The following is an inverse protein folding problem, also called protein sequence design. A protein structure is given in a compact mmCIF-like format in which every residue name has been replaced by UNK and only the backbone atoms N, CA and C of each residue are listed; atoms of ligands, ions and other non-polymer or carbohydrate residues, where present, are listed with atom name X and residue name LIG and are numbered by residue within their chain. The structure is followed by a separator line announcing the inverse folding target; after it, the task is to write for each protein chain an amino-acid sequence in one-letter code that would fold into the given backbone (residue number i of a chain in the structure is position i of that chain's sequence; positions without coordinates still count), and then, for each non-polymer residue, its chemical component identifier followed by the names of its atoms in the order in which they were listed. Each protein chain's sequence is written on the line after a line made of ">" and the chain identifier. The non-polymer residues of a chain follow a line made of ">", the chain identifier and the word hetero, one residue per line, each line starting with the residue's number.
data_IF_683046467337
#
_entry.id   IF_683046467337
#
_cell.length_a   1.000
_cell.length_b   1.000
_cell.length_c   1.000
_cell.angle_alpha   90.00
_cell.angle_beta   90.00
_cell.angle_gamma   90.00
#
_symmetry.space_group_name_H-M   'P 1'
#
loop_
_entity.id
_entity.type
_entity.pdbx_description
1 polymer ?
#
# COMPACT_ATOMS: atom_id res chain seq x y z
N UNK A 1 -6.32 -13.97 -25.87
CA UNK A 1 -5.59 -14.00 -27.24
C UNK A 1 -4.34 -14.11 -26.85
N UNK A 2 -3.32 -14.95 -26.94
CA UNK A 2 -2.26 -15.44 -26.44
C UNK A 2 -0.83 -13.60 -27.04
N UNK A 3 -1.59 -13.00 -27.75
CA UNK A 3 -0.70 -12.43 -28.38
C UNK A 3 -0.80 -11.01 -27.80
N UNK A 4 -1.91 -11.21 -27.25
CA UNK A 4 -2.61 -9.57 -26.17
C UNK A 4 -1.55 -9.89 -24.84
N UNK A 5 -1.66 -10.94 -24.09
CA UNK A 5 -1.04 -11.08 -22.94
C UNK A 5 0.57 -11.60 -22.89
N UNK A 6 0.97 -11.62 -24.31
CA UNK A 6 2.32 -11.46 -24.38
C UNK A 6 2.61 -9.97 -24.48
N UNK A 7 2.12 -8.61 -24.82
CA UNK A 7 2.51 -7.94 -25.00
C UNK A 7 1.91 -6.81 -23.57
N UNK A 8 1.66 -7.61 -22.67
CA UNK A 8 1.39 -7.12 -21.11
C UNK A 8 2.95 -7.43 -20.31
N UNK A 9 4.13 -7.28 -21.32
CA UNK A 9 5.50 -7.41 -20.47
C UNK A 9 5.47 -7.88 -19.19
N UNK A 10 6.85 -7.81 -18.71
CA UNK A 10 6.95 -8.50 -17.33
C UNK A 10 6.32 -7.50 -16.68
N UNK A 11 5.22 -8.26 -15.51
CA UNK A 11 4.79 -7.35 -14.51
C UNK A 11 5.28 -7.27 -13.21
N UNK A 12 6.60 -6.49 -13.38
CA UNK A 12 7.42 -6.41 -12.31
C UNK A 12 7.45 -4.71 -11.39
N UNK A 13 6.19 -4.17 -11.35
CA UNK A 13 6.38 -3.03 -11.15
C UNK A 13 5.19 -2.74 -9.70
N UNK A 14 4.59 -3.67 -9.40
CA UNK A 14 3.91 -3.78 -8.07
C UNK A 14 3.51 -4.98 -7.54
N UNK A 15 3.24 -5.13 -6.31
CA UNK A 15 2.71 -6.59 -5.86
C UNK A 15 1.88 -7.21 -6.26
N UNK A 16 2.05 -8.14 -7.09
CA UNK A 16 1.80 -9.62 -7.72
C UNK A 16 1.19 -10.40 -6.61
N UNK A 17 -0.15 -10.92 -6.90
CA UNK A 17 -0.44 -12.02 -5.78
C UNK A 17 -1.61 -12.80 -6.87
N UNK A 18 -1.01 -14.25 -6.14
CA UNK A 18 -2.04 -15.40 -6.96
C UNK A 18 -3.23 -15.33 -6.11
N UNK A 19 -4.72 -15.86 -6.50
CA UNK A 19 -5.72 -16.34 -6.14
C UNK A 19 -6.02 -17.13 -5.88
N UNK A 20 -6.64 -17.56 -5.05
CA UNK A 20 -7.33 -18.91 -4.41
C UNK A 20 -7.79 -19.64 -5.94
N UNK A 21 -8.43 -19.32 -6.65
CA UNK A 21 -9.13 -19.87 -8.01
C UNK A 21 -7.77 -19.82 -9.35
N UNK A 22 -6.88 -20.12 -8.72
CA UNK A 22 -5.42 -19.95 -9.58
C UNK A 22 -5.02 -18.33 -10.34
N UNK A 23 -6.20 -17.55 -10.61
CA UNK A 23 -6.35 -16.16 -10.90
C UNK A 23 -5.07 -15.38 -10.40
N UNK A 24 -4.38 -14.43 -11.33
CA UNK A 24 -3.56 -13.68 -10.47
C UNK A 24 -4.09 -12.49 -10.42
N UNK A 25 -3.46 -11.63 -9.72
CA UNK A 25 -3.58 -9.86 -10.01
C UNK A 25 -2.17 -9.39 -10.49
N UNK A 26 -1.86 -8.30 -11.10
CA UNK A 26 -0.65 -7.76 -11.10
C UNK A 26 -1.34 -6.03 -11.48
N UNK A 27 0.04 -5.03 -12.16
CA UNK A 27 0.05 -4.00 -12.08
C UNK A 27 0.90 -3.57 -13.49
N UNK A 28 0.39 -2.73 -14.65
CA UNK A 28 0.90 -2.51 -15.20
C UNK A 28 1.29 -0.47 -15.40
N UNK A 29 2.32 0.01 -15.52
CA UNK A 29 2.35 1.15 -15.83
C UNK A 29 1.41 1.49 -17.19
N UNK A 30 0.50 2.21 -17.47
CA UNK A 30 -0.73 2.79 -17.95
C UNK A 30 -0.51 4.65 -18.18
N UNK A 31 0.18 4.94 -19.23
CA UNK A 31 0.59 5.82 -19.82
C UNK A 31 -0.81 6.54 -20.02
N UNK A 32 -1.80 5.96 -19.94
CA UNK A 32 -3.67 7.06 -20.34
C UNK A 32 -3.70 7.64 -19.08
N UNK A 33 -3.13 7.34 -17.95
CA UNK A 33 -3.42 7.25 -16.58
C UNK A 33 -2.77 9.10 -16.63
N UNK A 34 -3.52 9.89 -16.45
CA UNK A 34 -3.02 11.50 -16.10
C UNK A 34 -2.20 11.44 -15.09
N UNK A 35 -0.89 12.02 -15.35
CA UNK A 35 0.18 12.49 -14.48
C UNK A 35 -0.76 13.31 -13.64
N UNK A 36 -0.40 12.76 -12.23
CA UNK A 36 -1.14 14.30 -11.02
C UNK A 36 -0.16 15.35 -10.99
N UNK A 37 -0.37 16.24 -10.26
CA UNK A 37 0.61 17.33 -10.42
C UNK A 37 2.00 17.03 -9.36
N UNK A 38 1.82 15.84 -8.67
CA UNK A 38 2.86 14.78 -8.18
C UNK A 38 3.55 13.60 -9.10
N UNK A 39 3.12 13.73 -9.92
CA UNK A 39 3.47 12.54 -11.04
C UNK A 39 4.59 12.97 -12.01
N UNK A 40 5.32 13.34 -12.05
CA UNK A 40 6.42 14.75 -13.05
C UNK A 40 6.71 12.92 -14.01
N UNK A 41 6.56 13.32 -15.25
CA UNK A 41 7.45 12.39 -16.14
C UNK A 41 8.72 12.17 -16.08
N UNK A 42 8.83 11.71 -16.00
CA UNK A 42 10.22 11.45 -15.58
C UNK A 42 11.46 11.37 -17.00
N UNK A 43 12.44 11.91 -16.71
CA UNK A 43 13.26 12.27 -17.79
C UNK A 43 13.93 11.14 -18.24
N UNK A 44 13.91 10.15 -19.33
CA UNK A 44 14.78 9.29 -19.27
C UNK A 44 16.44 9.52 -19.80
N UNK A 45 17.10 9.02 -18.48
CA UNK A 45 18.50 9.60 -19.35
C UNK A 45 19.26 8.02 -20.06
N UNK A 46 20.28 8.74 -20.87
CA UNK A 46 21.09 7.77 -21.83
C UNK A 46 20.97 6.51 -21.08
N UNK A 47 21.02 5.94 -20.04
CA UNK A 47 21.12 4.96 -19.02
C UNK A 47 19.68 4.72 -18.74
N UNK A 48 18.34 4.77 -19.57
CA UNK A 48 17.03 4.31 -19.01
C UNK A 48 16.68 4.30 -17.76
N UNK A 49 17.23 4.89 -16.82
CA UNK A 49 17.08 5.44 -15.09
C UNK A 49 15.94 7.11 -15.43
N UNK A 50 14.70 7.38 -15.35
CA UNK A 50 14.15 8.47 -15.24
C UNK A 50 14.20 9.27 -13.77
N UNK A 51 15.49 10.49 -13.88
CA UNK A 51 14.72 11.01 -12.33
C UNK A 51 13.74 12.00 -12.87
N UNK A 52 12.74 11.77 -12.13
CA UNK A 52 11.35 12.43 -12.12
C UNK A 52 11.64 14.30 -11.08
N UNK A 53 12.82 14.31 -11.10
CA UNK A 53 13.07 15.84 -10.30
C UNK A 53 12.57 16.18 -8.86
N UNK A 54 12.76 16.83 -8.12
CA UNK A 54 12.37 17.08 -7.25
C UNK A 54 11.32 17.56 -6.52
N UNK A 55 10.88 16.68 -5.59
CA UNK A 55 9.77 16.98 -4.81
C UNK A 55 8.73 15.57 -4.59
N UNK A 56 7.77 15.60 -4.19
CA UNK A 56 6.41 14.57 -4.19
C UNK A 56 6.26 13.28 -5.20
N UNK A 57 6.81 12.17 -5.60
CA UNK A 57 6.96 11.42 -6.53
C UNK A 57 6.35 9.65 -6.18
N UNK A 58 5.03 9.58 -6.84
CA UNK A 58 4.41 8.82 -7.12
C UNK A 58 3.81 8.11 -7.88
N UNK A 59 3.98 7.12 -8.66
CA UNK A 59 3.89 6.02 -9.73
C UNK A 59 2.47 5.75 -9.39
N UNK A 60 1.66 6.00 -10.61
CA UNK A 60 0.09 4.96 -10.80
C UNK A 60 0.33 4.20 -12.05
N UNK A 61 0.15 2.91 -11.54
CA UNK A 61 -0.57 1.75 -12.10
C UNK A 61 -1.31 0.93 -11.96
N UNK A 62 -2.41 1.10 -13.65
CA UNK A 62 -3.36 0.12 -13.36
C UNK A 62 -3.55 -1.35 -12.68
N UNK A 63 -4.44 -1.89 -11.97
CA UNK A 63 -4.37 -2.96 -11.45
C UNK A 63 -4.87 -3.71 -12.45
N UNK A 64 -4.48 -5.44 -12.68
CA UNK A 64 -5.36 -6.29 -13.66
C UNK A 64 -5.48 -7.28 -13.54
N UNK A 65 -6.71 -8.11 -13.29
CA UNK A 65 -7.04 -9.47 -12.58
C UNK A 65 -6.90 -10.21 -14.05
N UNK A 66 -5.84 -11.12 -14.06
CA UNK A 66 -6.14 -12.19 -15.16
C UNK A 66 -6.64 -13.52 -14.83
N UNK A 67 -7.16 -14.47 -15.82
CA UNK A 67 -8.25 -15.35 -15.43
C UNK A 67 -6.51 -16.41 -15.12
N UNK A 68 -7.64 -17.56 -14.50
CA UNK A 68 -6.44 -19.07 -14.91
C UNK A 68 -5.68 -19.15 -15.84
N UNK A 69 -6.97 -19.28 -16.86
CA UNK A 69 -6.15 -19.94 -18.44
C UNK A 69 -5.30 -19.06 -18.89
N UNK A 70 -5.48 -17.64 -18.53
CA UNK A 70 -4.31 -16.42 -19.05
C UNK A 70 -4.70 -16.26 -20.35
N UNK A 71 -6.00 -16.24 -20.79
CA UNK A 71 -6.84 -15.68 -22.01
C UNK A 71 -7.48 -14.53 -21.84
N UNK A 72 -7.69 -14.12 -20.84
CA UNK A 72 -8.54 -12.79 -20.43
C UNK A 72 -7.81 -12.21 -18.87
N UNK A 73 -7.71 -10.77 -19.53
CA UNK A 73 -7.31 -9.78 -18.45
C UNK A 73 -8.56 -8.51 -18.47
N UNK A 74 -8.94 -8.30 -17.33
CA UNK A 74 -10.00 -7.17 -16.87
C UNK A 74 -9.26 -5.80 -16.09
N UNK A 75 -9.49 -5.06 -16.58
CA UNK A 75 -8.54 -3.66 -16.03
C UNK A 75 -9.67 -3.68 -15.01
N UNK A 76 -9.27 -3.19 -13.36
CA UNK A 76 -9.80 -2.94 -12.17
C UNK A 76 -8.73 -1.60 -11.74
N UNK A 77 -9.08 -1.54 -10.73
CA UNK A 77 -8.89 -0.16 -10.08
C UNK A 77 -7.59 0.54 -10.76
N UNK A 78 -6.96 1.54 -9.47
CA UNK A 78 -5.72 1.74 -9.53
C UNK A 78 -4.95 1.44 -8.49
N UNK A 79 -3.94 1.35 -8.06
CA UNK A 79 -2.92 1.09 -7.76
C UNK A 79 -1.62 2.11 -7.41
N UNK A 80 -2.03 3.02 -6.66
CA UNK A 80 -0.33 4.11 -6.32
C UNK A 80 0.34 3.22 -5.71
N UNK A 81 1.58 3.31 -6.10
CA UNK A 81 3.22 2.99 -5.91
C UNK A 81 3.50 3.92 -4.35
N UNK A 82 4.53 3.51 -3.62
CA UNK A 82 5.34 4.15 -2.63
C UNK A 82 5.37 5.07 -3.61
N UNK A 83 5.02 6.42 -2.02
CA UNK A 83 5.56 7.91 -1.96
C UNK A 83 6.96 7.94 -1.31
N UNK A 84 7.69 8.87 -2.53
CA UNK A 84 9.23 9.16 -2.25
C UNK A 84 9.16 10.72 -2.47
N UNK A 85 9.84 11.33 -2.27
CA UNK A 85 10.28 12.32 -1.99
C UNK A 85 12.15 12.96 -2.85
N UNK A 86 11.93 13.35 -3.88
CA UNK A 86 12.95 13.60 -4.59
C UNK A 86 13.65 15.05 -4.58
N UNK A 87 15.25 14.53 -3.96
CA UNK A 87 15.84 15.77 -3.10
C UNK A 87 17.20 16.08 -3.86
N UNK A 88 17.07 17.38 -4.44
CA UNK A 88 18.67 17.91 -5.22
C UNK A 88 19.56 17.35 -3.96
N UNK A 89 20.84 17.31 -4.59
CA UNK A 89 22.51 17.32 -3.80
C UNK A 89 23.34 18.31 -4.78
N UNK A 90 24.42 18.02 -4.11
CA UNK A 90 25.27 18.99 -4.84
C UNK A 90 25.48 18.73 -6.48
N UNK A 91 26.24 19.55 -7.26
CA UNK A 91 26.11 19.43 -8.58
C UNK A 91 24.98 18.60 -9.23
N UNK A 92 23.51 19.10 -8.88
CA UNK A 92 22.60 18.43 -9.85
C UNK A 92 22.44 16.84 -9.80
N UNK A 93 23.36 16.30 -8.53
CA UNK A 93 22.86 14.88 -7.89
C UNK A 93 21.37 15.03 -7.28
N UNK A 94 20.21 13.72 -7.26
CA UNK A 94 19.23 13.80 -6.91
C UNK A 94 19.32 12.31 -6.02
N UNK A 95 18.91 12.55 -5.14
CA UNK A 95 18.76 11.46 -4.02
C UNK A 95 16.80 11.45 -3.63
N UNK A 96 16.38 10.19 -3.20
CA UNK A 96 15.12 9.17 -2.99
C UNK A 96 14.63 9.23 -1.84
N UNK A 97 13.67 9.92 -0.87
CA UNK A 97 13.75 9.58 0.35
C UNK A 97 12.59 9.61 1.15
N UNK A 98 12.40 7.92 1.13
CA UNK A 98 10.88 7.61 2.00
C UNK A 98 10.69 8.55 2.87
N UNK A 99 9.62 8.50 3.02
CA UNK A 99 9.00 9.39 4.65
C UNK A 99 8.51 8.18 5.23
N UNK A 100 8.43 7.92 6.90
CA UNK A 100 7.53 6.66 7.17
C UNK A 100 6.12 7.30 7.51
N UNK A 101 5.59 8.33 7.09
CA UNK A 101 4.12 8.03 6.77
C UNK A 101 3.93 8.08 5.69
N UNK A 102 4.60 7.84 4.40
CA UNK A 102 4.16 7.32 3.12
C UNK A 102 2.87 6.89 2.90
N UNK A 103 2.07 7.23 1.63
CA UNK A 103 0.81 6.71 1.14
C UNK A 103 1.42 5.61 0.05
N UNK A 104 0.70 4.54 0.11
CA UNK A 104 0.72 3.66 -0.96
C UNK A 104 -0.70 2.47 -0.89
N UNK A 105 -0.75 1.73 -2.24
CA UNK A 105 -2.06 1.07 -1.96
C UNK A 105 -2.14 0.02 -1.41
N UNK A 106 -2.65 -0.95 -0.85
CA UNK A 106 -3.15 -1.78 -1.29
C UNK A 106 -4.53 -2.85 -1.13
N UNK A 107 -4.16 -4.19 -1.35
CA UNK A 107 -4.98 -4.75 -2.28
C UNK A 107 -5.06 -6.23 -1.55
N UNK A 108 -6.38 -6.78 -1.29
CA UNK A 108 -6.57 -7.91 -0.48
C UNK A 108 -7.51 -8.71 -1.71
N UNK A 109 -7.71 -9.90 -1.03
CA UNK A 109 -8.68 -10.74 -2.19
C UNK A 109 -9.60 -11.85 -1.11
N UNK A 110 -10.47 -12.16 -1.54
CA UNK A 110 -11.43 -12.97 -0.99
C UNK A 110 -13.00 -13.45 -1.11
N UNK A 111 -13.88 -13.59 -0.39
CA UNK A 111 -15.12 -13.83 -0.62
C UNK A 111 -15.59 -15.17 -1.50
N UNK A 112 -16.85 -15.42 -1.29
CA UNK A 112 -17.71 -16.39 -2.03
C UNK A 112 -18.53 -15.52 -2.53
N UNK A 113 -19.08 -14.82 -4.08
CA UNK A 113 -17.85 -15.28 -4.75
C UNK A 113 -17.15 -14.51 -4.85
N UNK A 114 -15.61 -14.49 -5.36
CA UNK A 114 -14.16 -14.01 -5.05
C UNK A 114 -14.11 -12.82 -5.33
N UNK A 115 -13.72 -11.48 -4.56
CA UNK A 115 -13.78 -10.44 -4.95
C UNK A 115 -12.03 -10.15 -4.78
N UNK A 116 -11.63 -8.77 -5.21
CA UNK A 116 -10.79 -7.99 -4.82
C UNK A 116 -11.13 -6.31 -4.10
N UNK A 117 -10.47 -6.25 -3.45
CA UNK A 117 -10.48 -5.11 -2.81
C UNK A 117 -9.28 -4.25 -2.63
N UNK A 118 -9.15 -3.11 -3.31
CA UNK A 118 -7.82 -2.15 -3.26
C UNK A 118 -8.70 -0.84 -3.05
N UNK A 119 -7.60 -0.27 -1.68
CA UNK A 119 -7.32 0.74 -1.33
C UNK A 119 -6.22 1.92 -2.11
N UNK A 120 -6.54 2.83 -2.67
CA UNK A 120 -5.97 4.31 -3.03
C UNK A 120 -5.61 4.85 -2.62
N UNK A 121 -4.66 5.26 -1.76
CA UNK A 121 -4.63 5.82 -0.21
C UNK A 121 -4.45 7.64 -1.15
N UNK A 122 -4.61 8.71 -0.18
CA UNK A 122 -4.48 8.64 1.07
C UNK A 122 -5.82 8.72 1.75
N UNK A 123 -7.13 8.36 1.07
CA UNK A 123 -8.40 8.45 1.74
C UNK A 123 -8.41 7.21 2.02
N UNK A 124 -10.01 7.45 3.32
CA UNK A 124 -10.13 5.99 3.48
C UNK A 124 -11.22 5.72 2.53
N UNK A 125 -10.87 5.07 0.89
CA UNK A 125 -12.13 4.85 -0.08
C UNK A 125 -11.05 3.37 -0.41
N UNK A 126 -11.94 2.44 -0.18
CA UNK A 126 -12.10 0.82 -0.78
C UNK A 126 -12.96 0.54 -1.73
N UNK A 127 -12.45 -0.14 -3.32
CA UNK A 127 -13.11 -0.58 -4.17
C UNK A 127 -13.25 -1.80 -4.15
N UNK A 128 -14.54 -2.30 -3.89
CA UNK A 128 -14.32 -3.55 -4.57
C UNK A 128 -14.78 -4.19 -5.77
N UNK A 129 -13.98 -4.90 -6.46
CA UNK A 129 -14.22 -5.36 -7.81
C UNK A 129 -14.74 -7.14 -7.57
N UNK A 130 -15.32 -7.24 -8.90
CA UNK A 130 -15.71 -8.68 -9.02
C UNK A 130 -14.54 -8.89 -10.08
N UNK A 131 -14.40 -10.48 -9.79
CA UNK A 131 -13.24 -11.23 -10.99
C UNK A 131 -13.57 -10.82 -12.35
N UNK A 132 -14.92 -10.30 -12.45
CA UNK A 132 -14.75 -9.90 -14.13
C UNK A 132 -14.75 -8.13 -14.22
N UNK A 133 -13.95 -7.76 -13.76
CA UNK A 133 -13.25 -6.34 -13.63
C UNK A 133 -14.77 -5.48 -13.28
N UNK A 134 -15.56 -6.07 -12.51
CA UNK A 134 -16.89 -5.02 -12.47
C UNK A 134 -16.55 -4.31 -11.18
N UNK A 135 -16.67 -2.96 -11.08
CA UNK A 135 -16.75 -2.42 -9.63
C UNK A 135 -18.35 -2.37 -8.84
N UNK A 136 -18.11 -3.41 -8.20
CA UNK A 136 -19.46 -3.84 -6.85
C UNK A 136 -19.69 -2.58 -6.17
N UNK A 137 -18.77 -2.36 -5.43
CA UNK A 137 -18.72 -1.09 -4.48
C UNK A 137 -17.90 -0.16 -4.16
N UNK A 138 -17.96 0.99 -3.11
CA UNK A 138 -17.14 1.51 -2.54
C UNK A 138 -17.60 1.79 -1.01
N UNK A 139 -16.59 1.37 -0.20
CA UNK A 139 -16.58 1.47 1.15
C UNK A 139 -15.54 3.20 1.40
N UNK A 140 -16.15 3.84 1.72
CA UNK A 140 -15.62 5.10 2.20
C UNK A 140 -16.09 5.41 4.36
N UNK A 141 -14.88 6.44 4.28
CA UNK A 141 -15.35 6.97 6.21
C UNK A 141 -14.32 8.36 5.94
N UNK A 142 -15.34 8.85 5.98
CA UNK A 142 -15.21 10.81 5.44
C UNK A 142 -14.26 10.90 6.80
N UNK A 143 -13.07 12.08 6.70
CA UNK A 143 -12.94 12.56 7.79
C UNK A 143 -11.54 11.09 8.76
N UNK A 144 -11.53 10.16 8.12
CA UNK A 144 -10.62 9.37 8.49
C UNK A 144 -9.14 9.76 8.87
N UNK A 145 -8.78 10.65 8.18
CA UNK A 145 -7.00 11.11 8.63
C UNK A 145 -7.23 11.67 9.50
N UNK A 146 -5.85 11.22 10.16
CA UNK A 146 -5.59 11.98 11.60
C UNK A 146 -4.07 12.82 11.31
N UNK A 147 -3.74 14.11 12.26
CA UNK A 147 -2.73 14.58 12.06
C UNK A 147 -1.54 13.69 12.86
N UNK A 148 -0.56 13.21 12.59
CA UNK A 148 0.32 12.51 13.08
C UNK A 148 0.99 13.89 14.47
N UNK A 149 1.17 12.53 15.89
CA UNK A 149 1.88 13.58 17.14
C UNK A 149 3.45 14.24 17.02
N UNK A 150 3.38 15.10 17.44
CA UNK A 150 4.50 15.70 17.15
C UNK A 150 5.70 14.50 17.72
N UNK A 151 5.46 13.84 18.15
CA UNK A 151 6.23 12.65 19.22
C UNK A 151 6.77 11.56 17.90
N UNK A 152 5.74 11.29 17.08
CA UNK A 152 5.56 10.67 15.82
C UNK A 152 6.59 11.23 14.37
N UNK A 153 6.03 12.68 14.34
CA UNK A 153 7.00 12.95 13.63
C UNK A 153 8.12 13.54 13.90
N UNK A 154 8.77 13.33 15.26
CA UNK A 154 10.10 13.74 15.88
C UNK A 154 10.81 12.07 15.46
N UNK A 155 10.26 11.23 15.87
CA UNK A 155 10.48 9.58 14.95
C UNK A 155 11.11 9.69 14.05
N UNK A 156 10.03 10.05 12.84
CA UNK A 156 9.82 9.61 11.51
C UNK A 156 11.59 10.45 10.88
N UNK A 157 11.43 11.93 11.71
CA UNK A 157 13.00 12.75 11.25
C UNK A 157 14.01 11.67 11.60
N UNK A 158 14.13 10.79 13.40
CA UNK A 158 15.03 10.03 13.30
C UNK A 158 15.53 8.86 12.64
N UNK A 159 14.40 8.61 11.79
CA UNK A 159 14.21 7.20 11.43
C UNK A 159 14.64 7.54 9.91
N UNK A 160 14.47 8.72 9.17
CA UNK A 160 14.85 9.36 8.32
C UNK A 160 16.63 9.57 7.99
N UNK A 161 16.97 10.22 9.48
CA UNK A 161 18.37 10.54 9.42
C UNK A 161 19.39 9.29 9.52
N UNK A 162 18.57 8.07 9.99
CA UNK A 162 19.20 6.65 10.07
C UNK A 162 19.46 6.35 8.56
N UNK A 163 18.40 6.37 8.07
CA UNK A 163 18.47 5.74 6.30
C UNK A 163 19.54 6.52 5.84
N UNK A 164 20.11 7.62 5.87
CA UNK A 164 20.95 8.66 5.50
C UNK A 164 21.93 8.98 5.79
N UNK A 165 22.43 7.56 6.60
CA UNK A 165 24.22 7.75 7.73
C UNK A 165 25.39 7.85 6.77
N UNK A 166 24.78 6.96 5.47
CA UNK A 166 25.67 7.13 4.16
C UNK A 166 26.36 8.38 3.62
N UNK A 167 25.66 9.53 4.45
CA UNK A 167 25.75 10.63 3.98
C UNK A 167 26.90 11.75 4.94
N UNK A 168 27.49 12.13 4.69
CA UNK A 168 27.96 13.17 5.55
C UNK A 168 26.89 14.05 6.03
N UNK A 169 27.40 14.50 7.30
CA UNK A 169 25.81 15.06 8.50
C UNK A 169 25.37 16.85 7.62
N UNK A 170 25.84 17.58 6.90
CA UNK A 170 25.51 18.91 6.08
C UNK A 170 24.67 18.55 4.92
N UNK A 171 25.36 16.95 4.58
CA UNK A 171 24.45 16.77 3.45
C UNK A 171 22.98 15.92 3.75
N UNK A 172 23.32 15.27 4.62
CA UNK A 172 21.88 14.60 5.34
C UNK A 172 21.43 15.82 6.28
N UNK A 173 21.32 16.90 6.39
CA UNK A 173 20.64 17.87 7.48
C UNK A 173 19.69 18.88 5.89
N UNK A 174 20.88 18.82 4.78
CA UNK A 174 19.82 19.66 4.01
C UNK A 174 19.44 18.49 3.15
N UNK A 175 19.34 17.16 3.16
CA UNK A 175 18.42 16.67 2.44
C UNK A 175 16.89 16.60 3.49
N UNK A 176 17.44 16.31 4.85
CA UNK A 176 16.36 16.27 5.23
C UNK A 176 14.87 17.55 5.39
N UNK A 177 16.12 18.49 5.62
CA UNK A 177 15.23 19.78 5.49
C UNK A 177 14.61 20.08 4.09
N UNK A 178 14.71 19.61 2.82
CA UNK A 178 13.87 19.58 1.72
C UNK A 178 12.31 18.44 1.69
N UNK A 179 12.75 17.71 2.95
CA UNK A 179 11.28 16.33 2.37
C UNK A 179 10.46 17.35 3.65
N UNK A 180 9.00 17.58 3.15
CA UNK A 180 8.01 18.15 4.02
C UNK A 180 7.46 17.15 4.96
N UNK A 181 7.04 17.68 5.94
CA UNK A 181 6.18 16.77 7.12
C UNK A 181 5.01 16.49 6.81
N UNK A 182 4.11 15.51 7.02
CA UNK A 182 2.79 15.27 5.94
C UNK A 182 1.82 15.97 7.23
N UNK A 183 0.78 16.66 6.70
CA UNK A 183 -0.44 17.53 7.55
C UNK A 183 -0.94 16.12 7.94
N UNK A 184 -1.23 14.80 7.73
CA UNK A 184 -1.83 14.07 7.85
C UNK A 184 -1.62 12.30 7.47
N UNK A 185 -1.65 11.57 8.51
CA UNK A 185 -1.96 10.21 8.05
C UNK A 185 -2.27 9.51 7.28
N UNK A 186 -1.73 9.13 6.25
CA UNK A 186 -2.81 7.81 5.28
C UNK A 186 -3.52 6.85 6.25
N UNK A 187 -4.90 6.97 5.57
CA UNK A 187 -6.40 6.57 6.38
C UNK A 187 -6.43 5.34 6.22
N UNK A 188 -5.82 4.60 5.35
CA UNK A 188 -5.57 2.76 5.48
C UNK A 188 -3.90 2.45 5.52
N UNK A 189 -3.66 1.52 6.16
CA UNK A 189 -2.52 1.01 6.37
C UNK A 189 -2.37 -0.66 6.23
N UNK A 190 -3.30 -0.90 5.88
CA UNK A 190 -3.38 -2.37 5.15
C UNK A 190 -4.86 -3.32 5.30
N UNK A 191 -5.22 -3.99 4.38
CA UNK A 191 -6.18 -4.83 4.02
C UNK A 191 -5.80 -6.13 4.37
N UNK A 192 -6.97 -7.31 4.60
CA UNK A 192 -7.18 -8.17 4.77
C UNK A 192 -8.68 -8.60 4.04
N UNK A 193 -8.85 -9.60 3.67
CA UNK A 193 -10.33 -9.95 3.08
C UNK A 193 -10.52 -11.69 3.88
N UNK A 194 -11.35 -12.32 3.98
CA UNK A 194 -11.92 -13.22 4.72
C UNK A 194 -12.20 -14.35 3.56
N UNK A 195 -11.81 -15.75 3.28
CA UNK A 195 -12.60 -16.43 2.58
C UNK A 195 -13.79 -16.57 2.42
N UNK A 196 -15.22 -15.91 3.33
CA UNK A 196 -16.79 -15.33 3.15
C UNK A 196 -16.80 -14.18 2.86
N UNK A 197 -15.70 -13.42 2.54
CA UNK A 197 -15.75 -12.19 1.91
C UNK A 197 -15.84 -10.90 2.90
N UNK A 198 -15.89 -11.14 4.28
CA UNK A 198 -15.83 -9.74 5.32
C UNK A 198 -14.69 -9.08 5.26
N UNK A 199 -14.47 -7.94 5.25
CA UNK A 199 -12.91 -6.73 4.67
C UNK A 199 -12.78 -6.10 5.90
N UNK A 200 -11.31 -6.82 6.19
CA UNK A 200 -10.64 -6.04 7.03
C UNK A 200 -10.03 -4.78 6.80
N UNK A 201 -10.03 -3.87 7.25
CA UNK A 201 -9.43 -2.32 7.04
C UNK A 201 -8.88 -1.71 8.36
N UNK A 202 -7.13 -2.01 8.29
CA UNK A 202 -6.00 -1.40 9.10
C UNK A 202 -6.40 -0.11 8.73
N UNK A 203 -6.62 0.86 9.78
CA UNK A 203 -6.52 1.96 10.24
C UNK A 203 -4.94 2.63 10.08
N UNK A 204 -4.48 3.62 9.69
CA UNK A 204 -3.48 4.59 9.89
C UNK A 204 -2.67 3.66 11.32
N UNK A 205 -1.12 3.59 10.85
CA UNK A 205 -0.63 2.67 11.32
C UNK A 205 0.63 3.70 11.38
N UNK A 206 1.19 3.91 12.68
CA UNK A 206 2.47 4.50 13.26
C UNK A 206 3.12 3.41 13.12
N UNK A 207 3.95 3.85 12.04
CA UNK A 207 5.09 2.83 11.57
C UNK A 207 6.14 2.75 12.72
N UNK A 208 6.54 3.39 13.34
CA UNK A 208 7.69 3.90 14.55
C UNK A 208 7.06 3.22 15.96
N UNK A 209 5.70 3.85 16.74
CA UNK A 209 5.29 3.66 17.57
C UNK A 209 4.86 2.31 18.19
N UNK A 210 4.03 1.85 17.47
CA UNK A 210 3.94 -0.23 17.11
C UNK A 210 2.46 -0.09 18.30
N UNK A 211 2.40 0.89 19.06
CA UNK A 211 0.87 1.28 20.10
C UNK A 211 -0.01 0.37 19.97
N UNK A 212 -0.61 -0.26 18.74
CA UNK A 212 -1.70 -1.34 18.41
C UNK A 212 -2.52 -1.09 16.89
N UNK A 213 -2.24 -1.76 16.37
CA UNK A 213 -3.36 -1.59 15.12
C UNK A 213 -4.69 -1.86 15.22
N UNK A 214 -5.07 -0.91 14.77
CA UNK A 214 -7.27 -0.97 14.69
C UNK A 214 -7.61 -1.33 13.36
N UNK A 215 -8.33 -2.73 13.65
CA UNK A 215 -9.04 -3.11 12.19
C UNK A 215 -10.49 -2.61 12.01
N UNK A 216 -11.19 -2.14 11.02
CA UNK A 216 -12.36 -2.33 10.98
C UNK A 216 -12.74 -3.57 10.01
N UNK A 217 -14.18 -3.67 10.43
CA UNK A 217 -14.52 -4.90 10.10
C UNK A 217 -15.81 -4.42 9.30
N UNK A 218 -15.84 -4.77 7.82
CA UNK A 218 -17.10 -4.99 7.16
C UNK A 218 -17.46 -6.11 6.74
N UNK A 219 -18.72 -6.40 6.62
CA UNK A 219 -19.66 -7.50 6.19
C UNK A 219 -19.84 -7.43 4.44
N UNK A 220 -19.69 -8.53 3.76
CA UNK A 220 -19.85 -8.96 2.73
C UNK A 220 -20.65 -8.01 1.65
N UNK A 221 -21.62 -7.14 2.48
CA UNK A 221 -22.72 -6.30 2.44
C UNK A 221 -21.52 -4.69 2.23
N UNK A 222 -20.66 -4.81 2.73
CA UNK A 222 -20.10 -3.39 3.17
C UNK A 222 -20.22 -2.62 4.30
N UNK A 223 -21.56 -3.24 5.00
CA UNK A 223 -21.69 -2.75 6.18
C UNK A 223 -21.05 -2.66 7.25
N UNK A 224 -20.73 -1.95 7.86
CA UNK A 224 -19.53 -1.55 8.69
C UNK A 224 -20.34 -2.82 10.21
N UNK A 225 -19.34 -3.20 10.97
CA UNK A 225 -19.64 -4.32 11.54
C UNK A 225 -18.87 -4.48 13.30
N UNK A 226 -17.68 -3.85 12.96
CA UNK A 226 -17.05 -3.24 14.34
C UNK A 226 -15.49 -3.07 13.99
N UNK A 227 -14.79 -3.01 15.43
CA UNK A 227 -13.33 -2.97 15.09
C UNK A 227 -12.67 -3.84 16.04
N UNK A 228 -11.74 -4.28 15.65
CA UNK A 228 -10.80 -5.35 16.24
C UNK A 228 -9.14 -4.83 16.59
N UNK A 229 -9.21 -5.07 17.65
CA UNK A 229 -7.43 -4.51 18.22
C UNK A 229 -6.51 -5.00 17.96
N UNK A 230 -5.23 -5.12 17.27
CA UNK A 230 -4.34 -6.17 17.19
C UNK A 230 -2.90 -5.41 17.69
N UNK A 231 -2.69 -5.95 19.03
CA UNK A 231 -1.17 -5.46 19.82
C UNK A 231 -0.23 -5.21 19.21
N UNK A 232 0.31 -4.00 19.59
CA UNK A 232 1.31 -3.49 18.10
C UNK A 232 3.02 -4.58 17.73
N UNK A 233 3.15 -5.54 18.77
CA UNK A 233 4.08 -6.31 18.23
C UNK A 233 3.52 -7.38 17.56
N UNK A 234 2.19 -7.79 17.15
CA UNK A 234 1.76 -8.35 16.20
C UNK A 234 1.58 -7.74 15.16
N UNK A 235 1.50 -8.95 14.51
CA UNK A 235 1.37 -8.90 12.92
C UNK A 235 -0.04 -9.59 11.99
N UNK A 236 -1.06 -8.90 11.48
CA UNK A 236 -2.11 -9.79 10.76
C UNK A 236 -1.44 -10.23 9.67
N UNK A 237 -1.46 -11.55 9.12
CA UNK A 237 -1.12 -12.62 8.40
C UNK A 237 -2.24 -12.50 7.29
N UNK A 238 -2.73 -13.50 7.99
CA UNK A 238 -4.38 -13.52 7.27
C UNK A 238 -5.67 -13.52 8.10
N UNK A 239 -6.64 -13.34 7.75
CA UNK A 239 -7.88 -13.87 8.05
C UNK A 239 -8.68 -14.68 7.77
N UNK A 240 -9.34 -15.61 8.48
CA UNK A 240 -10.00 -16.89 8.20
C UNK A 240 -11.81 -16.41 8.51
N UNK A 241 -12.40 -17.95 8.15
CA UNK A 241 -13.74 -16.98 8.56
C UNK A 241 -14.45 -16.76 9.96
N UNK A 242 -13.54 -17.59 10.76
CA UNK A 242 -13.70 -17.50 12.22
C UNK A 242 -12.34 -17.19 12.99
N UNK A 243 -10.91 -17.17 12.41
CA UNK A 243 -9.95 -16.99 12.95
C UNK A 243 -8.62 -15.95 12.15
N UNK A 244 -7.85 -15.19 13.19
CA UNK A 244 -6.81 -14.31 12.29
C UNK A 244 -5.75 -15.25 12.84
N UNK A 245 -4.62 -15.37 11.75
CA UNK A 245 -3.38 -15.64 11.71
C UNK A 245 -2.71 -14.61 12.01
N UNK A 246 -1.53 -14.13 13.15
CA UNK A 246 -1.13 -13.20 13.77
C UNK A 246 0.57 -13.79 13.79
N UNK A 247 1.25 -12.64 13.47
CA UNK A 247 2.66 -13.19 14.07
C UNK A 247 3.22 -11.85 14.68
N UNK A 248 4.15 -12.64 15.57
CA UNK A 248 4.69 -12.00 16.64
C UNK A 248 6.20 -12.58 16.19
N UNK A 249 7.28 -11.70 17.40
CA UNK A 249 8.43 -11.60 17.20
C UNK A 249 8.81 -12.06 18.99
N UNK A 250 9.45 -12.90 19.09
CA UNK A 250 9.28 -13.58 20.47
C UNK A 250 10.61 -13.00 20.93
N UNK A 251 10.51 -13.14 22.06
CA UNK A 251 12.27 -12.35 23.11
C UNK A 251 13.25 -13.11 22.84
N UNK A 252 13.15 -13.94 22.61
CA UNK A 252 14.81 -14.40 21.36
C UNK A 252 14.75 -14.67 20.24
N UNK A 253 13.89 -13.23 19.45
CA UNK A 253 14.24 -12.42 18.09
C UNK A 253 13.62 -13.99 17.10
N UNK A 254 12.66 -15.08 17.36
CA UNK A 254 12.18 -16.27 16.56
C UNK A 254 10.81 -15.34 16.33
N UNK A 255 10.17 -15.82 14.87
CA UNK A 255 8.83 -15.81 14.35
C UNK A 255 8.03 -16.46 14.81
N UNK A 256 6.94 -16.56 15.29
CA UNK A 256 5.69 -17.41 16.35
C UNK A 256 4.29 -16.48 15.34
N UNK A 257 4.04 -17.73 14.51
CA UNK A 257 2.60 -17.50 13.66
C UNK A 257 1.47 -18.25 14.92
N UNK A 258 0.25 -16.96 15.42
CA UNK A 258 -0.68 -17.94 15.93
C UNK A 258 -2.14 -17.79 15.83
N UNK A 259 -3.01 -18.44 15.95
CA UNK A 259 -3.99 -18.28 15.46
C UNK A 259 -5.02 -17.76 16.27
N UNK A 260 -6.02 -16.48 16.18
CA UNK A 260 -6.91 -16.51 17.72
C UNK A 260 -8.45 -16.43 16.89
N UNK A 261 -9.20 -17.23 17.59
CA UNK A 261 -10.19 -17.23 17.29
C UNK A 261 -11.10 -15.79 17.20
N UNK A 262 -11.69 -15.54 16.44
CA UNK A 262 -12.64 -14.35 16.40
C UNK A 262 -14.15 -14.87 16.92
N UNK A 263 -14.48 -14.01 18.07
CA UNK A 263 -15.47 -14.18 18.83
C UNK A 263 -16.58 -12.96 17.89
N UNK A 264 -17.85 -13.73 17.30
CA UNK A 264 -19.07 -12.45 16.61
C UNK A 264 -20.07 -12.48 18.09
#
# INVERSE_FOLDING_TARGET
>A
DREQLARFGPWSECSNGFLPDGSRYGCKKDPSIPLSATNRPSIIDANGMSSPGPGLLRQLNRVWLVTPARDTAYPVGIEAGLEQFGVTLEAGREAFVMHPFHSRSYIASGGTPQRLAIATNPEYRIELWSMTGKLERIIERPGARQTPPPEEIARAHEYMASQLRYMDQATRDRVLAQVPTPDSLAAVAGLAMTPTGELLVQREGFLLSHPASMWDVFGTDGGFLGSIRIPGHMRLLAAGADHLLVMRRTPDDAWLVEAYRLKR
#
